data_IF_083415795586
#
_entry.id   IF_083415795586
#
_cell.length_a   1.000
_cell.length_b   1.000
_cell.length_c   1.000
_cell.angle_alpha   90.00
_cell.angle_beta   90.00
_cell.angle_gamma   90.00
#
_symmetry.space_group_name_H-M   'P 1'
#
loop_
_entity.id
_entity.type
_entity.pdbx_description
1 polymer ?
#
# COMPACT_ATOMS: atom_id res chain seq x y z
N UNK A 1 17.71 -9.69 28.15
CA UNK A 1 16.78 -10.14 27.64
C UNK A 1 15.48 -9.88 27.93
N UNK A 2 15.06 -8.36 28.00
CA UNK A 2 13.54 -7.88 28.21
C UNK A 2 12.57 -8.48 27.03
N UNK A 3 11.99 -9.60 27.70
CA UNK A 3 10.34 -10.38 27.19
C UNK A 3 9.50 -9.07 27.20
N UNK A 4 8.71 -8.68 26.59
CA UNK A 4 7.37 -7.77 26.87
C UNK A 4 6.77 -8.38 26.76
N UNK A 5 5.76 -8.79 27.68
CA UNK A 5 4.66 -9.62 27.73
C UNK A 5 3.16 -9.03 27.48
N UNK A 6 3.34 -9.59 25.78
CA UNK A 6 1.99 -9.42 25.03
C UNK A 6 0.87 -9.93 25.47
N UNK A 7 -0.18 -8.97 25.77
CA UNK A 7 -1.36 -10.11 26.08
C UNK A 7 -2.11 -10.44 24.40
N UNK A 8 -2.18 -11.41 24.31
CA UNK A 8 -3.30 -12.09 23.11
C UNK A 8 -4.66 -11.25 23.15
N UNK A 9 -5.17 -10.86 24.33
CA UNK A 9 -6.65 -10.64 24.55
C UNK A 9 -6.61 -8.68 24.44
N UNK A 10 -7.16 -8.43 23.66
CA UNK A 10 -7.78 -6.78 23.82
C UNK A 10 -8.40 -6.03 25.04
N UNK A 11 -9.21 -7.00 25.40
CA UNK A 11 -9.67 -6.33 26.75
C UNK A 11 -9.48 -6.45 28.52
N UNK A 12 -7.57 -7.41 27.96
CA UNK A 12 -7.24 -8.06 29.53
C UNK A 12 -6.07 -6.30 29.42
N UNK A 13 -6.21 -6.00 30.79
CA UNK A 13 -4.86 -4.88 30.82
C UNK A 13 -3.38 -5.73 31.33
N UNK A 14 -2.70 -5.30 30.86
CA UNK A 14 -1.15 -6.01 31.85
C UNK A 14 -0.77 -5.27 32.85
N UNK A 15 -1.29 -5.09 34.32
CA UNK A 15 -0.21 -4.93 34.42
C UNK A 15 1.38 -4.36 34.84
N UNK A 16 2.20 -3.97 34.22
CA UNK A 16 3.29 -4.24 33.94
C UNK A 16 4.37 -3.04 35.39
N UNK A 17 4.39 -3.96 36.38
CA UNK A 17 5.19 -3.36 37.63
C UNK A 17 6.19 -2.48 37.56
N UNK A 18 6.65 -2.53 36.57
CA UNK A 18 8.05 -1.85 36.36
C UNK A 18 8.18 -0.06 35.76
N UNK A 19 6.77 0.32 34.98
CA UNK A 19 7.26 1.42 34.61
C UNK A 19 6.15 2.25 35.24
N UNK A 20 6.37 3.80 35.69
CA UNK A 20 5.06 4.26 36.24
C UNK A 20 4.19 4.83 34.75
N UNK A 21 3.69 3.69 33.54
CA UNK A 21 3.00 4.63 32.29
C UNK A 21 2.65 3.13 32.04
N UNK A 22 0.93 3.13 31.70
CA UNK A 22 0.46 2.16 30.86
C UNK A 22 0.20 2.51 29.42
N UNK A 23 0.41 1.59 28.37
CA UNK A 23 0.12 1.88 27.39
C UNK A 23 -1.28 1.26 27.25
N UNK A 24 -2.35 1.77 27.19
CA UNK A 24 -3.55 1.62 27.00
C UNK A 24 -3.54 1.74 25.39
N UNK A 25 -4.32 0.30 24.73
CA UNK A 25 -5.06 0.84 23.23
C UNK A 25 -6.40 0.93 23.40
N UNK A 26 -6.53 2.05 22.56
CA UNK A 26 -8.00 3.14 22.52
C UNK A 26 -9.00 1.93 22.04
N UNK A 27 -9.81 0.89 22.22
CA UNK A 27 -10.53 0.47 21.37
C UNK A 27 -11.67 1.00 20.45
N UNK A 28 -12.60 2.10 20.96
CA UNK A 28 -13.14 3.20 20.76
C UNK A 28 -13.07 3.70 19.32
N UNK A 29 -11.44 4.30 19.76
CA UNK A 29 -10.91 4.67 18.88
C UNK A 29 -9.99 4.12 17.39
N UNK A 30 -9.70 3.08 17.95
CA UNK A 30 -9.33 2.09 16.77
C UNK A 30 -10.79 1.72 16.34
N UNK A 31 -11.66 1.53 16.33
CA UNK A 31 -12.51 0.89 15.83
C UNK A 31 -12.84 2.35 14.86
N UNK A 32 -13.40 3.45 15.52
CA UNK A 32 -13.86 4.54 14.95
C UNK A 32 -12.75 4.40 13.31
N UNK A 33 -11.66 4.80 13.59
CA UNK A 33 -10.71 4.50 12.53
C UNK A 33 -10.61 3.71 11.41
N UNK A 34 -10.95 2.78 12.16
CA UNK A 34 -11.29 1.15 11.18
C UNK A 34 -12.69 1.51 10.59
N UNK A 35 -13.59 1.78 11.32
CA UNK A 35 -14.80 2.40 10.38
C UNK A 35 -14.37 3.56 9.03
N UNK A 36 -13.63 4.62 9.52
CA UNK A 36 -13.63 5.53 8.66
C UNK A 36 -12.49 5.50 7.13
N UNK A 37 -12.03 4.34 7.37
CA UNK A 37 -10.99 3.62 6.60
C UNK A 37 -11.94 3.15 5.46
N UNK A 38 -11.22 4.38 3.88
CA UNK A 38 -11.38 3.99 2.82
C UNK A 38 -10.23 3.31 2.22
N UNK A 39 -10.81 1.91 1.27
CA UNK A 39 -9.97 1.36 0.18
C UNK A 39 -9.50 2.23 -0.21
N UNK A 40 -8.07 2.29 -0.89
CA UNK A 40 -7.37 3.17 -1.99
C UNK A 40 -8.12 2.55 -3.41
N UNK A 41 -8.80 3.36 -4.06
CA UNK A 41 -9.25 3.16 -5.09
C UNK A 41 -8.08 2.85 -6.24
N UNK A 42 -8.18 1.47 -6.79
CA UNK A 42 -7.15 0.72 -7.88
C UNK A 42 -7.05 2.16 -8.85
N UNK A 43 -6.20 2.67 -8.88
CA UNK A 43 -6.25 3.93 -10.03
C UNK A 43 -5.63 3.52 -11.57
N UNK A 44 -5.03 1.95 -11.43
CA UNK A 44 -4.48 1.33 -12.87
C UNK A 44 -5.27 -0.28 -12.66
N UNK A 45 -5.91 -0.84 -12.84
CA UNK A 45 -6.37 -2.28 -12.85
C UNK A 45 -5.45 -2.51 -14.62
N UNK A 46 -4.10 -3.88 -14.36
CA UNK A 46 -4.21 -4.50 -15.84
C UNK A 46 -4.79 -5.53 -15.93
N UNK A 47 -5.92 -5.77 -15.58
CA UNK A 47 -7.06 -6.78 -15.85
C UNK A 47 -7.99 -6.35 -16.59
N UNK A 48 -8.36 -6.74 -17.58
CA UNK A 48 -9.09 -6.56 -18.84
C UNK A 48 -10.20 -6.69 -17.95
N UNK A 49 -11.45 -6.23 -19.20
CA UNK A 49 -12.74 -6.33 -18.87
C UNK A 49 -13.54 -7.96 -18.90
N UNK A 50 -12.53 -8.76 -19.77
CA UNK A 50 -12.34 -10.49 -19.01
C UNK A 50 -11.64 -11.10 -18.60
N UNK A 51 -11.14 -10.37 -17.22
CA UNK A 51 -10.15 -10.79 -16.13
C UNK A 51 -8.72 -11.27 -16.26
N UNK A 52 -8.40 -11.07 -17.50
CA UNK A 52 -7.03 -11.26 -18.06
C UNK A 52 -5.78 -10.10 -17.93
N UNK A 53 -4.57 -10.99 -17.43
CA UNK A 53 -3.21 -10.04 -16.68
C UNK A 53 -2.86 -9.04 -18.07
N UNK A 54 -3.13 -8.42 -18.39
CA UNK A 54 -2.33 -7.92 -19.75
C UNK A 54 -1.02 -6.60 -19.20
N UNK A 55 -1.14 -6.84 -18.04
CA UNK A 55 0.73 -6.08 -17.66
C UNK A 55 1.76 -6.56 -18.42
N UNK A 56 1.89 -7.60 -19.38
CA UNK A 56 3.12 -7.69 -19.83
C UNK A 56 3.17 -6.81 -21.13
N UNK A 57 1.66 -6.87 -21.59
CA UNK A 57 1.14 -6.59 -23.11
C UNK A 57 1.25 -5.30 -23.15
N UNK A 58 0.54 -3.92 -22.27
CA UNK A 58 1.00 -2.69 -21.49
C UNK A 58 2.52 -2.73 -21.41
N UNK A 59 3.39 -2.54 -20.67
CA UNK A 59 5.02 -2.54 -20.58
C UNK A 59 5.16 -2.79 -21.83
N UNK A 60 5.08 -3.61 -22.61
CA UNK A 60 5.87 -3.90 -24.34
C UNK A 60 5.41 -2.96 -25.11
N UNK A 61 4.11 -2.26 -25.37
CA UNK A 61 3.48 -1.72 -25.90
C UNK A 61 4.47 0.10 -25.76
N UNK A 62 4.34 0.25 -24.56
CA UNK A 62 4.75 1.20 -23.70
C UNK A 62 6.40 1.69 -23.76
N UNK A 63 6.62 0.60 -23.87
CA UNK A 63 8.39 0.44 -23.95
C UNK A 63 8.59 1.16 -25.17
N UNK A 64 8.04 0.17 -26.58
CA UNK A 64 8.21 0.87 -27.76
C UNK A 64 7.69 1.80 -28.15
N UNK A 65 6.97 2.29 -27.58
CA UNK A 65 6.30 3.66 -27.97
C UNK A 65 7.08 4.95 -27.79
N UNK A 66 7.93 4.59 -25.99
CA UNK A 66 8.69 5.15 -25.94
C UNK A 66 10.01 5.74 -26.57
N UNK A 67 10.49 4.24 -26.85
CA UNK A 67 11.36 4.40 -27.85
C UNK A 67 11.58 4.88 -29.50
N UNK A 68 10.44 4.65 -29.57
CA UNK A 68 9.76 5.39 -31.13
C UNK A 68 9.92 7.03 -30.96
N UNK A 69 9.09 7.76 -29.71
CA UNK A 69 9.24 8.82 -29.28
C UNK A 69 10.17 9.58 -29.58
N UNK A 70 11.45 8.79 -28.53
CA UNK A 70 12.71 9.49 -28.74
C UNK A 70 13.46 9.54 -29.41
N UNK A 71 13.50 8.71 -30.63
CA UNK A 71 14.07 8.32 -31.85
C UNK A 71 13.71 9.74 -32.64
N UNK A 72 12.12 9.74 -32.63
CA UNK A 72 11.92 10.98 -33.45
C UNK A 72 11.90 12.40 -33.14
N UNK A 73 11.97 12.13 -31.77
CA UNK A 73 12.80 13.50 -31.13
C UNK A 73 13.74 13.80 -31.78
N UNK A 74 15.06 12.61 -31.66
CA UNK A 74 16.37 13.19 -31.69
C UNK A 74 16.69 13.49 -33.49
N UNK A 75 15.58 12.96 -34.50
CA UNK A 75 15.54 13.33 -35.80
C UNK A 75 14.78 14.68 -35.75
N UNK A 76 13.86 15.08 -35.12
CA UNK A 76 13.67 16.35 -35.17
C UNK A 76 14.39 17.30 -34.77
N UNK A 77 15.14 17.37 -34.02
CA UNK A 77 16.04 18.16 -33.49
C UNK A 77 17.58 18.14 -34.27
N UNK A 78 17.38 17.33 -35.33
CA UNK A 78 18.70 17.26 -36.16
C UNK A 78 18.62 17.91 -37.27
N UNK A 79 17.14 18.39 -37.39
CA UNK A 79 17.00 19.28 -38.81
C UNK A 79 17.24 20.68 -38.28
#
# INVERSE_FOLDING_TARGET
MFVGSVSDNFDERIEQKIFHAEIVVDNEKVAAETKAYQKIPQILSFVDEQGEDKMKQEIESNYRQIKIDIVNIIESEME
#
